data_IF_961178189385
#
_entry.id   IF_961178189385
#
_cell.length_a   1.000
_cell.length_b   1.000
_cell.length_c   1.000
_cell.angle_alpha   90.00
_cell.angle_beta   90.00
_cell.angle_gamma   90.00
#
_symmetry.space_group_name_H-M   'P 1'
#
loop_
_entity.id
_entity.type
_entity.pdbx_description
1 polymer ?
#
# COMPACT_ATOMS: atom_id res chain seq x y z
N UNK A 1 -13.16 -12.10 -7.69
CA UNK A 1 -12.44 -11.24 -7.82
C UNK A 1 -12.19 -10.69 -9.00
N UNK A 2 -11.55 -9.52 -9.69
CA UNK A 2 -11.00 -9.48 -10.61
C UNK A 2 -9.28 -8.86 -10.38
N UNK A 3 -8.41 -9.34 -11.35
CA UNK A 3 -7.13 -9.18 -10.96
C UNK A 3 -7.13 -8.14 -12.40
N UNK A 4 -6.02 -7.16 -12.40
CA UNK A 4 -5.13 -6.66 -12.89
C UNK A 4 -3.68 -7.02 -13.23
N UNK A 5 -3.22 -6.97 -14.28
CA UNK A 5 -1.69 -7.29 -14.28
C UNK A 5 -0.46 -6.63 -15.49
N UNK A 6 0.06 -6.07 -14.74
CA UNK A 6 0.99 -5.06 -15.20
C UNK A 6 2.16 -6.47 -16.28
N UNK A 7 2.50 -6.23 -17.70
CA UNK A 7 2.89 -7.04 -18.84
C UNK A 7 3.69 -6.84 -19.72
N UNK A 8 4.75 -6.90 -19.51
CA UNK A 8 5.95 -6.36 -20.57
C UNK A 8 6.11 -7.76 -22.09
N UNK A 9 5.98 -7.21 -22.98
CA UNK A 9 6.19 -7.68 -24.44
C UNK A 9 7.02 -7.58 -25.26
N UNK A 10 7.63 -7.76 -26.10
CA UNK A 10 8.36 -7.19 -27.38
C UNK A 10 8.43 -5.46 -26.62
N UNK A 11 8.48 -4.75 -25.51
CA UNK A 11 9.47 -3.54 -25.10
C UNK A 11 7.91 -2.46 -24.78
N UNK A 12 6.99 -3.50 -25.19
CA UNK A 12 5.14 -2.77 -25.03
C UNK A 12 5.16 -3.22 -23.19
N UNK A 13 4.15 -2.01 -23.04
CA UNK A 13 3.60 -2.50 -21.75
C UNK A 13 1.93 -2.51 -21.43
N UNK A 14 1.64 -3.67 -21.27
CA UNK A 14 0.10 -3.52 -21.16
C UNK A 14 -0.38 -3.99 -19.67
N UNK A 15 -1.78 -3.30 -19.66
CA UNK A 15 -2.55 -3.97 -17.91
C UNK A 15 -3.56 -4.82 -18.83
N UNK A 16 -3.59 -6.12 -18.18
CA UNK A 16 -4.51 -7.32 -18.71
C UNK A 16 -5.63 -7.15 -17.17
N UNK A 17 -6.54 -6.96 -17.61
CA UNK A 17 -7.49 -7.82 -16.43
C UNK A 17 -8.34 -8.84 -16.60
N UNK A 18 -8.23 -9.53 -15.25
CA UNK A 18 -9.02 -11.08 -15.57
C UNK A 18 -10.28 -11.17 -14.43
N UNK A 19 -11.05 -12.14 -14.98
CA UNK A 19 -11.72 -12.50 -13.76
C UNK A 19 -11.27 -13.90 -12.89
N UNK A 20 -11.95 -14.27 -12.10
CA UNK A 20 -11.52 -15.23 -11.13
C UNK A 20 -11.44 -16.54 -11.70
N UNK A 21 -11.96 -16.94 -12.92
CA UNK A 21 -12.22 -17.86 -13.76
C UNK A 21 -10.70 -17.90 -14.51
N UNK A 22 -9.76 -16.72 -14.74
CA UNK A 22 -9.17 -16.58 -15.50
C UNK A 22 -9.77 -16.23 -17.19
N UNK A 23 -10.44 -15.53 -17.03
CA UNK A 23 -10.89 -15.01 -18.42
C UNK A 23 -10.29 -13.79 -18.47
N UNK A 24 -9.73 -13.42 -19.80
CA UNK A 24 -9.35 -12.01 -19.60
C UNK A 24 -10.41 -11.19 -20.15
N UNK A 25 -10.69 -10.31 -19.49
CA UNK A 25 -12.19 -8.98 -19.39
C UNK A 25 -11.52 -8.02 -20.11
N UNK A 26 -10.31 -7.42 -20.14
CA UNK A 26 -10.03 -6.49 -20.80
C UNK A 26 -8.71 -6.24 -20.87
N UNK A 27 -7.89 -5.61 -22.12
CA UNK A 27 -6.50 -5.53 -21.80
C UNK A 27 -6.32 -4.09 -22.91
N UNK A 28 -5.30 -3.31 -22.42
CA UNK A 28 -5.01 -2.35 -23.21
C UNK A 28 -3.45 -2.11 -22.86
N UNK A 29 -2.88 -1.09 -23.94
CA UNK A 29 -1.66 -0.82 -23.92
C UNK A 29 -1.14 0.94 -23.22
N UNK A 30 -0.69 0.60 -22.47
CA UNK A 30 -0.29 2.08 -21.70
C UNK A 30 1.29 2.60 -21.75
N UNK A 31 0.60 3.49 -23.29
CA UNK A 31 1.97 4.65 -23.99
C UNK A 31 1.64 5.78 -23.17
N UNK A 32 2.71 5.61 -22.51
CA UNK A 32 3.66 7.21 -22.82
C UNK A 32 4.43 6.91 -24.27
N UNK A 33 4.86 8.36 -24.62
CA UNK A 33 5.88 8.57 -26.14
C UNK A 33 6.64 7.22 -25.50
N UNK A 34 8.20 6.82 -25.91
CA UNK A 34 8.85 6.28 -25.55
C UNK A 34 9.62 6.07 -24.61
N UNK A 35 9.35 6.77 -23.74
CA UNK A 35 10.29 6.79 -22.39
C UNK A 35 9.85 6.88 -20.86
N UNK A 36 8.14 6.89 -21.18
CA UNK A 36 7.46 6.08 -19.88
C UNK A 36 7.59 4.69 -19.79
N UNK A 37 7.97 4.13 -18.58
CA UNK A 37 7.86 3.02 -17.64
C UNK A 37 7.12 2.71 -16.67
N UNK A 38 5.92 2.27 -16.99
CA UNK A 38 5.43 1.48 -16.31
C UNK A 38 6.00 0.95 -14.67
N UNK A 39 5.56 1.46 -13.34
CA UNK A 39 5.74 0.88 -12.56
C UNK A 39 5.56 0.09 -11.19
N UNK A 40 3.84 0.33 -10.92
CA UNK A 40 2.98 -0.30 -10.15
C UNK A 40 1.74 0.14 -10.73
N UNK A 41 0.72 -0.74 -10.01
CA UNK A 41 -0.79 -0.75 -10.73
C UNK A 41 -1.66 -0.54 -10.05
N UNK A 42 -2.44 0.13 -9.12
CA UNK A 42 -3.58 -0.24 -8.59
C UNK A 42 -5.53 -0.16 -9.31
N UNK A 43 -6.05 -1.23 -8.40
CA UNK A 43 -7.17 -1.68 -9.16
C UNK A 43 -7.99 -1.04 -8.21
N UNK A 44 -9.42 -0.48 -8.15
CA UNK A 44 -10.33 -0.52 -6.94
C UNK A 44 -11.09 -1.50 -6.61
N UNK A 45 -11.67 -1.32 -5.56
CA UNK A 45 -12.42 -2.66 -5.14
C UNK A 45 -13.51 -2.86 -5.55
N UNK A 46 -14.37 -1.91 -6.29
CA UNK A 46 -15.47 -2.79 -7.70
C UNK A 46 -14.84 -2.56 -9.20
N UNK A 47 -13.40 -2.91 -8.81
CA UNK A 47 -12.87 -3.19 -10.12
C UNK A 47 -12.94 -2.50 -11.40
N UNK A 48 -13.55 -1.29 -11.28
CA UNK A 48 -14.37 -0.11 -12.25
C UNK A 48 -13.31 0.88 -12.83
N UNK A 49 -12.02 1.06 -11.63
CA UNK A 49 -10.99 2.01 -11.83
C UNK A 49 -9.61 2.08 -11.53
N UNK A 50 -8.27 2.00 -12.41
CA UNK A 50 -7.29 1.79 -12.49
C UNK A 50 -6.38 2.86 -12.34
N UNK A 51 -5.43 2.93 -11.38
CA UNK A 51 -4.70 4.09 -11.61
C UNK A 51 -2.95 3.69 -12.07
N UNK A 52 -2.42 3.78 -12.76
CA UNK A 52 -1.14 3.56 -13.12
C UNK A 52 -0.10 4.74 -13.08
N UNK A 53 1.11 3.99 -12.57
CA UNK A 53 1.88 4.61 -11.98
C UNK A 53 3.21 4.75 -12.86
N UNK A 54 3.93 5.44 -13.55
CA UNK A 54 5.12 5.75 -14.81
C UNK A 54 6.18 6.62 -14.22
N UNK A 55 7.41 5.90 -14.75
CA UNK A 55 9.01 6.81 -14.62
C UNK A 55 8.80 7.41 -16.16
N UNK A 56 9.04 8.48 -16.28
CA UNK A 56 9.30 9.51 -17.25
C UNK A 56 10.58 9.80 -16.48
N UNK A 57 11.74 9.50 -17.49
CA UNK A 57 13.07 9.46 -17.47
C UNK A 57 13.77 10.60 -18.58
N UNK A 58 13.27 11.18 -19.16
CA UNK A 58 13.10 12.17 -20.76
C UNK A 58 13.83 13.24 -19.94
N UNK A 59 14.93 13.97 -20.58
CA UNK A 59 15.58 14.88 -19.98
C UNK A 59 16.46 14.50 -18.43
N UNK A 60 16.87 13.65 -18.36
CA UNK A 60 17.91 13.41 -17.11
C UNK A 60 17.40 13.34 -15.92
N UNK A 61 16.24 13.30 -15.50
CA UNK A 61 15.90 13.22 -14.44
C UNK A 61 14.50 12.29 -14.66
N UNK A 62 14.16 12.15 -13.11
CA UNK A 62 13.25 11.12 -12.48
C UNK A 62 12.29 12.11 -12.38
N UNK A 63 10.83 11.58 -12.95
CA UNK A 63 9.19 12.12 -12.88
C UNK A 63 9.18 10.80 -12.39
N UNK A 64 7.56 10.92 -12.25
CA UNK A 64 6.89 10.06 -12.00
C UNK A 64 5.38 10.71 -12.14
N UNK A 65 4.75 9.44 -13.33
CA UNK A 65 3.21 9.85 -14.06
C UNK A 65 2.03 9.29 -13.65
N UNK A 66 1.12 9.19 -12.61
CA UNK A 66 0.44 8.81 -12.06
C UNK A 66 -1.09 9.16 -12.92
N UNK A 67 -1.41 8.16 -13.84
CA UNK A 67 -2.50 8.62 -14.56
C UNK A 67 -3.88 7.29 -14.11
N UNK A 68 -4.96 7.58 -14.12
CA UNK A 68 -5.89 7.35 -13.88
C UNK A 68 -7.06 7.16 -14.80
N UNK A 69 -7.86 6.10 -15.03
CA UNK A 69 -8.77 5.31 -16.00
C UNK A 69 -10.44 5.40 -14.86
N UNK A 70 -11.22 5.28 -15.58
CA UNK A 70 -12.31 5.11 -15.19
C UNK A 70 -13.31 4.12 -16.13
N UNK A 71 -13.81 3.05 -16.05
CA UNK A 71 -13.91 2.02 -16.92
C UNK A 71 -15.93 1.65 -16.78
N UNK A 72 -16.27 2.48 -15.44
CA UNK A 72 -17.43 2.34 -14.83
C UNK A 72 -18.55 3.79 -15.34
N UNK A 73 -17.76 4.69 -16.47
CA UNK A 73 -18.66 5.73 -16.12
C UNK A 73 -18.77 6.54 -17.70
N UNK A 74 -17.79 5.79 -18.55
CA UNK A 74 -17.96 5.42 -20.10
C UNK A 74 -18.74 4.92 -21.00
N UNK A 75 -19.71 5.10 -21.56
CA UNK A 75 -20.38 4.46 -22.59
C UNK A 75 -19.03 3.96 -23.45
N UNK A 76 -18.84 2.66 -23.40
CA UNK A 76 -18.48 1.69 -25.04
C UNK A 76 -17.29 2.61 -26.29
N UNK A 77 -16.57 3.59 -25.42
CA UNK A 77 -15.51 4.54 -26.43
C UNK A 77 -14.66 4.05 -25.76
N UNK A 78 -13.69 3.15 -26.59
CA UNK A 78 -12.40 2.23 -25.70
C UNK A 78 -11.24 3.56 -25.92
N UNK A 79 -11.22 4.63 -26.18
CA UNK A 79 -9.64 5.38 -26.81
C UNK A 79 -9.92 5.97 -25.47
N UNK A 80 -10.58 6.76 -24.38
CA UNK A 80 -10.56 7.75 -23.16
C UNK A 80 -10.94 7.52 -22.07
N UNK A 81 -10.60 6.47 -21.44
CA UNK A 81 -11.17 6.25 -20.28
C UNK A 81 -10.21 6.66 -19.42
N UNK A 82 -8.95 7.46 -19.49
CA UNK A 82 -8.36 8.40 -18.84
C UNK A 82 -8.89 9.62 -18.32
N UNK A 83 -9.35 9.61 -17.12
CA UNK A 83 -9.54 10.58 -16.50
C UNK A 83 -9.27 11.73 -15.71
N UNK A 84 -7.78 11.64 -15.70
CA UNK A 84 -6.64 12.92 -15.58
C UNK A 84 -5.16 11.71 -15.03
N UNK A 85 -4.23 12.70 -15.26
CA UNK A 85 -2.98 12.56 -14.91
C UNK A 85 -2.00 13.52 -14.38
N UNK A 86 -1.56 12.97 -13.05
CA UNK A 86 -0.95 14.06 -12.25
C UNK A 86 0.93 13.17 -12.39
N UNK A 87 2.02 14.75 -12.90
CA UNK A 87 3.10 14.63 -13.05
C UNK A 87 3.56 15.06 -12.01
N UNK A 88 4.64 14.29 -11.13
CA UNK A 88 5.64 14.78 -9.94
C UNK A 88 7.21 14.73 -10.64
N UNK A 89 7.74 15.91 -10.39
CA UNK A 89 9.21 15.96 -10.93
C UNK A 89 9.65 16.44 -9.81
N UNK A 90 10.95 15.19 -10.44
CA UNK A 90 11.89 15.14 -9.25
C UNK A 90 11.64 14.00 -8.27
N UNK A 91 10.66 13.19 -8.02
CA UNK A 91 10.06 12.09 -7.56
C UNK A 91 10.11 10.89 -7.65
N UNK A 92 10.42 9.95 -7.10
CA UNK A 92 9.69 8.53 -7.47
C UNK A 92 9.01 7.95 -6.37
N UNK A 93 7.87 7.36 -7.36
CA UNK A 93 6.00 6.84 -7.07
C UNK A 93 6.64 5.18 -6.67
N UNK A 94 7.21 4.66 -5.74
CA UNK A 94 7.12 3.05 -6.08
C UNK A 94 6.08 2.64 -5.52
N UNK A 95 4.93 2.84 -5.00
CA UNK A 95 3.90 2.45 -4.80
C UNK A 95 2.56 2.81 -4.87
N UNK A 96 1.63 2.60 -5.68
CA UNK A 96 0.57 2.80 -5.83
C UNK A 96 -0.82 2.16 -5.05
N UNK A 97 -1.96 2.65 -4.53
CA UNK A 97 -2.99 1.18 -4.23
C UNK A 97 -4.52 2.40 -4.25
N UNK A 98 -5.57 1.37 -4.29
CA UNK A 98 -6.61 1.35 -4.08
C UNK A 98 -6.76 1.15 -2.69
N UNK A 99 -7.21 1.81 -1.48
CA UNK A 99 -7.76 1.79 0.02
C UNK A 99 -9.54 1.24 0.05
N UNK A 100 -10.25 2.29 -1.65
CA UNK A 100 -11.46 1.70 -1.27
C UNK A 100 -11.99 1.73 -2.89
N UNK A 101 -13.20 2.13 -3.14
CA UNK A 101 -13.85 2.00 -4.63
C UNK A 101 -13.21 3.78 -5.26
N UNK A 102 -13.03 4.97 -4.70
CA UNK A 102 -13.24 5.67 -4.85
C UNK A 102 -11.45 7.01 -4.24
N UNK A 103 -10.87 5.84 -3.20
CA UNK A 103 -9.81 6.52 -2.82
C UNK A 103 -8.65 5.38 -3.07
N UNK A 104 -7.19 6.47 -3.38
CA UNK A 104 -6.31 6.40 -3.88
C UNK A 104 -5.15 6.41 -3.32
N UNK A 105 -3.88 5.57 -2.96
CA UNK A 105 -2.99 6.40 -2.14
C UNK A 105 -2.11 5.88 -3.00
N UNK A 106 -0.71 6.76 -3.02
CA UNK A 106 0.88 7.25 -3.86
C UNK A 106 1.63 7.52 -2.67
N UNK A 107 2.42 6.78 -2.51
CA UNK A 107 4.02 7.01 -1.65
C UNK A 107 5.02 7.11 -2.54
N UNK A 108 5.36 8.52 -2.25
CA UNK A 108 6.96 8.79 -2.64
C UNK A 108 7.76 8.31 -1.76
N UNK A 109 9.59 8.96 -2.08
CA UNK A 109 10.18 8.89 -1.43
C UNK A 109 10.56 10.25 -0.29
N UNK A 110 9.03 11.33 -0.56
CA UNK A 110 8.65 12.57 -0.16
C UNK A 110 7.55 12.63 0.86
N UNK A 111 6.37 12.20 0.09
CA UNK A 111 5.48 12.04 0.38
C UNK A 111 4.26 11.28 0.87
N UNK A 112 3.52 10.79 1.24
CA UNK A 112 2.21 9.73 0.97
C UNK A 112 1.11 11.05 0.60
N UNK A 113 0.68 10.69 -0.64
CA UNK A 113 -0.13 11.55 -1.61
C UNK A 113 -1.87 10.61 -1.63
N UNK A 114 -2.81 11.70 -0.75
CA UNK A 114 -4.25 11.17 -0.69
C UNK A 114 -5.20 11.47 -2.01
N UNK A 115 -5.45 10.59 -3.09
CA UNK A 115 -7.07 10.99 -3.82
C UNK A 115 -7.85 10.62 -3.55
N UNK A 116 -8.96 11.50 -3.77
CA UNK A 116 -10.12 10.77 -3.59
C UNK A 116 -10.98 11.50 -4.55
N UNK A 117 -12.66 10.47 -4.96
CA UNK A 117 -13.02 10.56 -6.08
C UNK A 117 -13.63 9.85 -6.91
N UNK A 118 -15.11 9.54 -6.97
CA UNK A 118 -15.64 8.72 -7.52
C UNK A 118 -15.70 8.22 -9.30
N UNK A 119 -15.55 9.76 -10.03
CA UNK A 119 -15.07 9.56 -11.28
C UNK A 119 -13.91 10.16 -11.66
N UNK A 120 -13.64 11.16 -10.98
CA UNK A 120 -11.98 11.77 -11.44
C UNK A 120 -11.33 12.14 -10.08
N UNK A 121 -10.36 11.03 -9.44
CA UNK A 121 -9.77 11.28 -8.65
C UNK A 121 -9.26 12.74 -8.66
N UNK A 122 -9.25 13.30 -7.48
CA UNK A 122 -8.34 14.19 -6.89
C UNK A 122 -7.39 14.37 -5.72
N UNK A 123 -6.14 14.81 -5.97
CA UNK A 123 -5.53 15.19 -5.21
C UNK A 123 -5.81 15.99 -3.94
N UNK A 124 -6.27 15.09 -2.49
CA UNK A 124 -7.03 15.92 -1.61
C UNK A 124 -5.77 16.02 -0.25
N UNK A 125 -5.38 14.74 -0.08
CA UNK A 125 -3.90 15.40 0.93
C UNK A 125 -2.59 15.23 0.79
N UNK A 126 -2.01 15.77 0.87
CA UNK A 126 -0.27 15.41 1.07
C UNK A 126 0.00 15.12 2.67
N UNK A 127 0.63 14.61 3.04
CA UNK A 127 1.42 14.30 4.38
C UNK A 127 2.77 14.08 3.68
N UNK A 128 3.72 14.96 4.50
CA UNK A 128 5.51 15.22 3.90
C UNK A 128 6.33 14.31 4.93
N UNK A 129 6.77 13.04 4.46
CA UNK A 129 7.41 12.43 5.16
C UNK A 129 8.69 13.09 5.50
N UNK A 130 9.62 12.87 6.67
CA UNK A 130 10.88 13.51 6.96
C UNK A 130 11.81 12.51 6.96
N UNK A 131 12.32 11.41 6.53
CA UNK A 131 13.09 10.76 5.81
C UNK A 131 12.52 9.83 4.97
N UNK A 132 13.56 9.27 4.69
CA UNK A 132 13.10 7.58 3.59
C UNK A 132 12.66 6.78 4.25
N UNK A 133 11.54 6.59 3.95
CA UNK A 133 10.95 5.11 4.38
C UNK A 133 11.10 3.53 4.09
N UNK A 134 11.67 2.44 5.12
CA UNK A 134 11.77 1.56 4.67
C UNK A 134 10.21 0.54 4.17
N UNK A 135 9.48 1.25 4.65
CA UNK A 135 8.38 0.37 5.02
C UNK A 135 6.92 0.97 4.64
N UNK A 136 5.58 0.49 3.67
CA UNK A 136 5.00 1.38 4.09
C UNK A 136 3.28 0.22 4.51
N UNK A 137 2.38 0.66 5.26
CA UNK A 137 1.52 -0.53 5.14
C UNK A 137 -0.40 0.17 5.59
N UNK A 138 -0.81 -0.47 5.22
CA UNK A 138 -2.31 0.19 4.87
C UNK A 138 -3.72 -0.44 4.84
N UNK A 139 -4.49 0.11 5.56
CA UNK A 139 -5.82 -0.56 5.29
C UNK A 139 -6.58 0.05 4.48
N UNK A 140 -8.15 0.39 4.41
CA UNK A 140 -9.34 0.98 4.24
C UNK A 140 -9.73 2.41 5.07
N UNK A 141 -8.74 2.59 5.97
CA UNK A 141 -9.11 3.89 7.10
C UNK A 141 -7.06 4.36 7.08
N UNK A 142 -6.35 4.35 7.59
CA UNK A 142 -5.59 4.32 7.89
C UNK A 142 -4.04 4.00 6.80
N UNK A 143 -2.60 4.69 6.98
CA UNK A 143 -1.56 4.41 6.24
C UNK A 143 -0.44 4.99 7.51
N UNK A 144 0.26 3.76 7.36
CA UNK A 144 1.65 3.89 8.40
C UNK A 144 2.99 3.87 7.27
N UNK A 145 4.17 4.36 7.93
CA UNK A 145 5.15 4.06 7.86
C UNK A 145 6.28 3.88 8.61
N UNK A 146 7.34 3.03 8.24
CA UNK A 146 8.51 2.67 9.11
C UNK A 146 9.68 3.58 8.76
N UNK A 147 10.12 3.85 9.42
CA UNK A 147 11.18 4.46 8.87
C UNK A 147 13.00 3.77 10.07
N UNK A 148 13.58 3.45 9.22
CA UNK A 148 15.01 3.17 10.20
C UNK A 148 15.35 3.85 10.87
N UNK A 149 15.80 3.55 12.51
CA UNK A 149 16.64 3.94 13.55
C UNK A 149 17.81 3.63 13.49
N UNK A 150 18.82 4.40 13.17
CA UNK A 150 20.23 3.71 13.78
C UNK A 150 20.81 3.72 15.45
N UNK A 151 19.77 3.77 15.95
CA UNK A 151 19.88 3.52 17.50
C UNK A 151 19.84 1.95 17.77
N UNK A 152 20.84 1.54 18.23
CA UNK A 152 21.08 0.02 19.19
C UNK A 152 19.67 -0.34 19.76
N UNK A 153 18.72 0.42 20.21
CA UNK A 153 17.68 0.23 21.38
C UNK A 153 16.17 0.13 20.63
N UNK A 154 16.62 0.76 19.31
CA UNK A 154 15.57 0.80 18.39
C UNK A 154 15.47 0.85 16.87
N UNK A 155 15.34 -0.40 16.32
CA UNK A 155 15.34 -0.58 14.96
C UNK A 155 14.91 0.40 14.09
N UNK A 156 13.33 0.68 14.54
CA UNK A 156 12.57 1.32 13.82
C UNK A 156 11.40 2.44 14.31
N UNK A 157 11.09 3.32 13.92
CA UNK A 157 10.49 4.06 14.12
C UNK A 157 9.08 4.11 13.02
N UNK A 158 8.23 4.53 13.99
CA UNK A 158 6.55 3.57 13.62
C UNK A 158 5.74 4.92 13.07
N UNK A 159 5.33 5.66 12.56
CA UNK A 159 4.39 6.72 11.87
C UNK A 159 2.73 6.15 11.46
N UNK A 160 1.78 6.25 11.81
CA UNK A 160 0.60 6.25 11.56
C UNK A 160 -0.34 7.50 11.16
N UNK A 161 -1.19 7.44 10.40
CA UNK A 161 -2.16 8.66 9.81
C UNK A 161 -3.14 7.85 9.60
N UNK A 162 -4.27 8.92 9.86
CA UNK A 162 -5.61 9.06 9.26
C UNK A 162 -5.33 9.42 7.55
N UNK A 163 -6.10 9.53 6.27
CA UNK A 163 -6.28 9.61 5.47
C UNK A 163 -6.29 11.61 5.34
N UNK A 164 -6.95 12.21 6.19
CA UNK A 164 -6.62 13.77 6.33
C UNK A 164 -5.32 14.16 6.88
N UNK A 165 -4.26 13.32 7.08
CA UNK A 165 -3.22 13.31 7.66
C UNK A 165 -2.92 13.94 9.27
N UNK A 166 -4.08 13.22 10.10
CA UNK A 166 -4.02 13.87 11.17
C UNK A 166 -2.93 12.04 11.65
N UNK A 167 -1.93 12.54 12.05
CA UNK A 167 -0.68 11.79 13.30
C UNK A 167 -1.73 10.70 13.88
N UNK A 168 -1.64 9.93 14.20
CA UNK A 168 -2.58 8.80 15.42
C UNK A 168 -1.65 8.10 16.45
N UNK A 169 -0.69 7.61 15.83
CA UNK A 169 0.08 6.84 16.47
C UNK A 169 1.88 7.03 16.06
N UNK A 170 2.76 7.18 16.78
CA UNK A 170 4.19 7.41 16.88
C UNK A 170 5.43 6.67 18.18
N UNK A 171 5.27 5.68 17.49
CA UNK A 171 6.31 4.24 18.44
C UNK A 171 7.33 4.54 17.36
N UNK A 172 8.71 4.12 18.64
CA UNK A 172 9.69 2.97 18.28
C UNK A 172 9.33 1.46 18.37
N UNK A 173 10.04 0.58 17.98
CA UNK A 173 9.87 -0.53 18.01
C UNK A 173 11.76 -0.77 18.06
N UNK A 174 11.68 -1.93 18.73
CA UNK A 174 13.46 -2.68 19.07
C UNK A 174 13.27 -4.03 18.18
N UNK A 175 12.51 -4.62 17.66
CA UNK A 175 11.97 -5.65 16.69
C UNK A 175 12.80 -5.66 15.73
N UNK A 176 13.43 -6.16 15.32
CA UNK A 176 13.97 -6.29 13.40
C UNK A 176 12.57 -6.89 12.62
N UNK A 177 11.97 -6.04 12.15
CA UNK A 177 11.06 -6.39 11.77
C UNK A 177 11.16 -7.21 10.50
N UNK A 178 10.35 -8.09 9.94
CA UNK A 178 9.55 -9.12 8.53
C UNK A 178 8.73 -8.47 8.23
N UNK A 179 7.20 -8.05 9.20
CA UNK A 179 6.50 -7.11 8.37
C UNK A 179 5.92 -6.24 9.46
N UNK A 180 5.40 -5.44 9.35
CA UNK A 180 4.65 -4.19 10.05
C UNK A 180 3.23 -4.51 8.75
N UNK A 181 1.95 -4.36 9.91
CA UNK A 181 0.31 -4.84 8.83
C UNK A 181 -0.53 -4.58 9.65
N UNK A 182 -1.47 -4.36 9.09
CA UNK A 182 -2.74 -4.03 10.30
C UNK A 182 -3.59 -5.55 10.21
N UNK A 183 -4.06 -6.00 11.42
CA UNK A 183 -4.89 -7.03 11.81
C UNK A 183 -6.35 -6.53 11.14
N UNK A 184 -7.12 -7.46 11.20
CA UNK A 184 -8.61 -7.32 10.64
C UNK A 184 -9.89 -6.43 12.35
N UNK A 185 -8.60 -6.12 13.27
CA UNK A 185 -9.12 -5.27 14.14
C UNK A 185 -8.86 -4.06 13.94
N UNK A 186 -8.26 -3.47 12.77
CA UNK A 186 -7.10 -2.42 12.48
C UNK A 186 -6.30 -2.36 13.66
N UNK A 187 -5.51 -3.47 14.48
CA UNK A 187 -4.14 -3.05 15.31
C UNK A 187 -3.60 -3.11 14.29
N UNK A 188 -1.87 -2.53 15.09
CA UNK A 188 -0.79 -2.46 14.38
C UNK A 188 -0.25 -3.85 14.74
N UNK A 189 0.30 -4.96 13.88
CA UNK A 189 1.48 -5.85 14.33
C UNK A 189 2.25 -5.80 13.75
N UNK A 190 3.38 -5.65 14.52
CA UNK A 190 4.83 -6.13 14.29
C UNK A 190 5.31 -7.27 14.52
N UNK A 191 6.22 -7.89 13.68
CA UNK A 191 6.37 -9.32 13.70
C UNK A 191 7.48 -9.31 13.29
N UNK A 192 8.62 -9.96 13.95
CA UNK A 192 10.20 -10.37 13.53
C UNK A 192 10.29 -11.87 13.81
N UNK A 193 11.33 -12.47 13.58
CA UNK A 193 11.63 -13.64 13.44
C UNK A 193 11.22 -14.25 14.45
N UNK A 194 11.07 -13.94 15.90
CA UNK A 194 10.85 -14.89 17.07
C UNK A 194 10.33 -13.62 17.72
N UNK A 195 9.92 -12.36 17.41
CA UNK A 195 9.29 -11.68 18.47
C UNK A 195 7.86 -11.00 17.90
N UNK A 196 7.31 -10.52 18.87
CA UNK A 196 6.05 -9.42 17.77
C UNK A 196 5.53 -8.34 18.74
N UNK A 197 4.64 -7.49 18.50
CA UNK A 197 4.02 -6.30 18.91
C UNK A 197 2.86 -5.94 18.57
N UNK A 198 1.87 -5.69 19.18
CA UNK A 198 0.34 -5.41 18.92
C UNK A 198 0.06 -4.46 19.72
N UNK A 199 -0.23 -3.26 18.51
CA UNK A 199 -0.59 -1.84 18.99
C UNK A 199 -2.17 -1.41 18.55
N UNK A 200 -2.77 -0.54 19.28
CA UNK A 200 -3.92 -0.01 18.68
C UNK A 200 -3.18 0.95 17.81
N UNK A 201 -4.37 1.77 17.01
CA UNK A 201 -4.44 2.60 16.27
C UNK A 201 -3.43 4.27 16.90
N UNK A 202 -3.49 4.16 18.53
CA UNK A 202 -3.20 5.20 19.27
C UNK A 202 -1.61 5.13 19.94
N UNK A 203 -1.54 4.26 19.30
CA UNK A 203 0.26 3.00 19.64
C UNK A 203 0.01 2.99 21.09
N UNK A 204 -1.21 2.08 21.46
CA UNK A 204 -1.03 1.69 23.12
C UNK A 204 -0.26 0.18 22.83
N UNK A 205 0.81 -0.11 23.37
CA UNK A 205 0.99 -1.44 23.23
C UNK A 205 0.55 -2.31 23.67
N UNK A 206 -0.25 -3.17 23.39
CA UNK A 206 -1.07 -4.53 23.85
C UNK A 206 -0.85 -5.45 24.26
N UNK A 207 0.58 -5.42 23.55
CA UNK A 207 1.02 -7.05 23.65
C UNK A 207 2.26 -7.04 23.15
N UNK A 208 3.95 -7.67 24.03
CA UNK A 208 4.81 -7.90 23.62
C UNK A 208 5.14 -9.31 23.96
N UNK A 209 5.66 -9.98 23.29
CA UNK A 209 6.65 -11.41 23.54
C UNK A 209 7.83 -11.89 22.49
N UNK A 210 8.76 -12.29 22.72
CA UNK A 210 10.02 -12.90 22.74
C UNK A 210 9.21 -15.11 22.39
N UNK A 211 9.23 -15.65 21.00
CA UNK A 211 9.11 -16.78 20.97
C UNK A 211 10.06 -17.65 20.69
N UNK A 212 10.12 -19.00 21.09
CA UNK A 212 11.08 -19.75 21.15
C UNK A 212 11.56 -20.21 19.52
N UNK A 213 10.31 -20.44 18.72
CA UNK A 213 10.26 -20.86 17.13
C UNK A 213 10.31 -19.49 16.54
N UNK A 214 10.49 -20.02 14.77
CA UNK A 214 10.33 -18.74 14.43
C UNK A 214 8.74 -18.40 13.83
N UNK A 215 8.69 -16.83 14.22
CA UNK A 215 7.01 -16.78 14.07
C UNK A 215 6.88 -16.68 12.45
N UNK A 216 5.60 -16.89 12.09
CA UNK A 216 4.81 -16.10 10.96
C UNK A 216 4.22 -15.44 10.95
N UNK A 217 3.44 -15.55 11.53
CA UNK A 217 2.08 -14.84 11.08
C UNK A 217 1.23 -14.33 12.75
N UNK A 218 0.79 -13.63 13.19
CA UNK A 218 -0.35 -13.05 13.79
C UNK A 218 -1.23 -12.84 13.63
N UNK A 219 -2.45 -13.17 14.02
CA UNK A 219 -3.99 -12.68 13.10
C UNK A 219 -4.85 -12.84 14.51
N UNK A 220 -5.55 -11.51 14.26
CA UNK A 220 -6.63 -11.22 15.12
C UNK A 220 -7.76 -12.24 14.72
N UNK A 221 -8.45 -13.10 15.76
CA UNK A 221 -9.54 -14.11 15.90
C UNK A 221 -10.78 -13.64 15.54
N UNK A 222 -11.15 -12.99 17.14
CA UNK A 222 -12.95 -12.69 16.90
C UNK A 222 -12.68 -12.38 18.62
N UNK A 223 -14.12 -11.60 18.86
CA UNK A 223 -14.37 -10.94 20.36
C UNK A 223 -13.22 -10.27 20.94
N UNK A 224 -13.15 -10.11 22.25
CA UNK A 224 -11.81 -9.54 22.84
C UNK A 224 -10.62 -10.27 22.80
N UNK A 225 -9.60 -9.60 22.21
CA UNK A 225 -8.27 -10.09 22.52
C UNK A 225 -7.70 -11.18 22.20
N UNK A 226 -8.54 -12.51 21.39
CA UNK A 226 -7.94 -13.58 20.95
C UNK A 226 -7.68 -13.68 19.21
N UNK A 227 -6.49 -13.73 19.80
CA UNK A 227 -5.10 -14.06 18.40
C UNK A 227 -4.61 -15.48 17.97
N UNK A 228 -4.50 -15.43 17.02
CA UNK A 228 -3.68 -16.91 15.95
C UNK A 228 -2.39 -16.45 16.27
N UNK A 229 -1.43 -17.44 16.79
CA UNK A 229 -0.24 -17.55 16.16
C UNK A 229 0.81 -18.58 15.72
N UNK A 230 0.96 -18.44 14.48
CA UNK A 230 1.61 -18.84 13.32
C UNK A 230 3.07 -19.15 13.40
N UNK A 231 3.52 -20.13 14.17
CA UNK A 231 5.20 -20.31 14.20
C UNK A 231 5.56 -21.64 13.31
N UNK A 232 6.63 -21.82 13.42
CA UNK A 232 7.32 -23.51 12.45
C UNK A 232 6.65 -24.43 13.35
N UNK A 233 6.28 -25.24 12.82
CA UNK A 233 5.50 -26.08 13.41
C UNK A 233 4.37 -26.38 14.06
N UNK A 234 4.21 -25.19 14.36
CA UNK A 234 2.97 -24.94 15.30
C UNK A 234 2.07 -24.06 14.84
N UNK A 235 0.54 -24.05 16.15
CA UNK A 235 -0.01 -22.70 15.82
C UNK A 235 -0.76 -22.90 16.90
N UNK A 236 -0.72 -21.83 17.53
CA UNK A 236 -1.61 -21.44 18.93
C UNK A 236 -2.98 -20.30 18.84
N UNK A 237 -3.90 -20.45 19.66
CA UNK A 237 -4.99 -19.66 20.10
C UNK A 237 -4.94 -19.45 21.44
N UNK A 238 -4.33 -17.76 21.43
CA UNK A 238 -4.20 -17.07 23.05
C UNK A 238 -5.07 -16.08 22.87
N UNK A 239 -5.41 -15.60 24.25
CA UNK A 239 -6.18 -14.53 24.84
C UNK A 239 -5.26 -13.86 25.41
N UNK A 240 -5.42 -12.85 24.71
CA UNK A 240 -4.06 -11.36 25.54
C UNK A 240 -4.99 -11.32 26.67
N UNK A 241 -4.74 -10.68 27.81
CA UNK A 241 -5.24 -10.15 29.30
C UNK A 241 -5.39 -8.75 29.49
#
# INVERSE_FOLDING_TARGET
GTVAVLVSENENYYVKMYDVNGKELASGEFFGEQKNIPVDIALSYDAKKLAVDMIDVSGGKTDSVISFYNFGSVGQNEIDNNVGTYKYENQLIPEIAYVSDSRMIAVSDQNIMVFDGSQKPKLKQTIKLEKLIDSVFYNNKYIGVAYSNNDKNCTSHIKLYDFNGKMLMENDTAIAYNSIEFDSNNEVCVTGDTACEIYTIHGVKKFYHTFDNKLYKVMYKSGMNNYIFIYDGAMDEVRLK
#
